data_IF_335194499488
#
_entry.id   IF_335194499488
#
_cell.length_a   1.000
_cell.length_b   1.000
_cell.length_c   1.000
_cell.angle_alpha   90.00
_cell.angle_beta   90.00
_cell.angle_gamma   90.00
#
_symmetry.space_group_name_H-M   'P 1'
#
loop_
_entity.id
_entity.type
_entity.pdbx_description
1 polymer ?
#
# COMPACT_ATOMS: atom_id res chain seq x y z
N UNK A 1 -2.83 9.02 21.90
CA UNK A 1 -2.06 8.17 21.84
C UNK A 1 -1.91 7.41 20.38
N UNK A 2 -1.18 7.62 19.47
CA UNK A 2 -1.47 6.86 17.75
C UNK A 2 -0.58 5.61 18.44
N UNK A 3 -1.09 4.15 18.07
CA UNK A 3 -0.21 3.72 18.58
C UNK A 3 0.85 2.91 17.21
N UNK A 4 1.75 2.86 17.21
CA UNK A 4 2.68 2.46 16.10
C UNK A 4 2.04 1.55 15.02
N UNK A 5 1.64 0.68 15.19
CA UNK A 5 1.58 -0.44 14.79
C UNK A 5 0.41 -0.66 14.01
N UNK A 6 -0.79 0.16 13.73
CA UNK A 6 -2.40 -0.23 12.92
C UNK A 6 -1.74 0.24 11.76
N UNK A 7 -1.46 -1.41 11.28
CA UNK A 7 -1.53 -1.48 9.85
C UNK A 7 -2.91 -1.72 9.14
N UNK A 8 -3.94 -1.58 10.02
CA UNK A 8 -5.14 -1.43 9.17
C UNK A 8 -5.43 0.05 8.48
N UNK A 9 -4.77 1.19 9.51
CA UNK A 9 -4.79 2.42 9.09
C UNK A 9 -3.74 2.83 7.98
N UNK A 10 -2.82 2.06 8.28
CA UNK A 10 -1.65 2.25 7.13
C UNK A 10 -2.08 1.22 5.74
N UNK A 11 -3.02 0.24 5.86
CA UNK A 11 -3.21 0.03 4.43
C UNK A 11 -4.31 0.99 4.19
N UNK A 12 -5.20 1.31 5.04
CA UNK A 12 -6.54 2.43 4.70
C UNK A 12 -5.77 3.78 3.90
N UNK A 13 -4.86 4.30 4.48
CA UNK A 13 -4.22 5.05 3.51
C UNK A 13 -3.60 5.01 2.57
N UNK A 14 -3.00 4.02 1.97
CA UNK A 14 -2.62 3.45 0.85
C UNK A 14 -3.51 3.35 0.21
N UNK A 15 -4.76 2.87 0.42
CA UNK A 15 -6.07 3.05 -0.65
C UNK A 15 -5.91 4.13 -0.66
N UNK A 16 -6.37 5.04 -0.27
CA UNK A 16 -6.84 6.34 -0.28
C UNK A 16 -6.20 7.50 -1.50
N UNK A 17 -4.62 6.86 -0.84
CA UNK A 17 -3.25 7.52 -1.76
C UNK A 17 -3.28 6.80 -3.28
N UNK A 18 -3.92 5.90 -3.27
CA UNK A 18 -4.37 5.01 -4.39
C UNK A 18 -5.19 5.65 -5.27
N UNK A 19 -6.11 5.87 -4.91
CA UNK A 19 -7.52 6.61 -5.32
C UNK A 19 -7.31 7.87 -5.51
N UNK A 20 -6.53 8.62 -4.93
CA UNK A 20 -5.86 10.04 -5.07
C UNK A 20 -4.44 10.27 -6.83
N UNK A 21 -4.37 8.74 -7.07
CA UNK A 21 -3.54 9.45 -8.11
C UNK A 21 -2.15 8.90 -7.43
N UNK A 22 -1.84 9.19 -6.10
CA UNK A 22 -0.65 9.50 -5.19
C UNK A 22 0.27 7.72 -5.24
N UNK A 23 0.70 7.61 -6.19
CA UNK A 23 0.87 5.99 -6.23
C UNK A 23 2.23 5.60 -5.59
N UNK A 24 3.27 6.75 -5.73
CA UNK A 24 4.15 6.26 -4.63
C UNK A 24 4.02 6.46 -3.36
N UNK A 25 3.20 7.30 -2.54
CA UNK A 25 2.67 7.60 -1.67
C UNK A 25 1.74 6.08 -0.98
N UNK A 26 1.27 5.59 -1.89
CA UNK A 26 -0.15 4.78 -1.56
C UNK A 26 1.83 3.27 -1.31
N UNK A 27 2.00 3.14 -2.36
CA UNK A 27 3.35 1.87 -2.39
C UNK A 27 3.84 1.98 -1.00
N UNK A 28 4.66 3.31 0.02
CA UNK A 28 5.09 3.44 0.67
C UNK A 28 4.08 2.95 1.74
N UNK A 29 2.95 3.66 2.02
CA UNK A 29 1.92 3.09 3.05
C UNK A 29 1.44 1.63 3.51
N UNK A 30 1.35 1.27 1.84
CA UNK A 30 1.06 -0.37 1.83
C UNK A 30 1.97 -1.26 2.55
N UNK A 31 3.47 -1.44 2.06
CA UNK A 31 4.51 -1.68 2.85
C UNK A 31 4.88 -1.32 3.95
N UNK A 32 4.99 -0.41 4.77
CA UNK A 32 4.67 -0.46 5.84
C UNK A 32 3.65 -1.11 6.83
N UNK A 33 1.89 -1.03 6.08
CA UNK A 33 0.95 -1.89 6.79
C UNK A 33 1.94 -3.61 6.48
N UNK A 34 2.27 -3.94 4.98
CA UNK A 34 2.61 -5.72 4.85
C UNK A 34 3.51 -5.91 5.77
N UNK A 35 4.77 -4.78 6.02
CA UNK A 35 5.72 -5.11 7.17
C UNK A 35 5.59 -5.24 8.71
N UNK A 36 4.61 -5.06 9.18
CA UNK A 36 3.69 -5.13 10.42
C UNK A 36 2.48 -6.39 10.05
N UNK A 37 1.84 -6.95 9.25
CA UNK A 37 1.14 -7.69 8.82
C UNK A 37 1.47 -8.11 7.31
N UNK A 38 2.41 -9.25 7.15
CA UNK A 38 2.21 -9.70 6.15
C UNK A 38 1.21 -10.43 5.03
N UNK A 39 0.09 -11.09 6.00
CA UNK A 39 -1.21 -11.56 5.60
C UNK A 39 -2.03 -10.96 5.35
N UNK A 40 -2.17 -9.59 4.54
CA UNK A 40 -2.77 -8.70 3.96
C UNK A 40 -2.92 -9.09 2.87
N UNK A 41 -3.01 -10.33 1.34
CA UNK A 41 -3.36 -10.47 0.65
C UNK A 41 -4.18 -9.67 -0.29
N UNK A 42 -4.95 -9.18 -0.33
CA UNK A 42 -5.75 -7.68 -1.16
C UNK A 42 -4.69 -6.73 -1.13
N UNK A 43 -4.08 -6.32 0.11
CA UNK A 43 -2.75 -4.85 -0.21
C UNK A 43 -1.74 -5.24 -0.88
N UNK A 44 -1.10 -6.59 -0.59
CA UNK A 44 -0.08 -7.42 -1.58
C UNK A 44 -0.70 -7.13 -2.81
N UNK A 45 -1.93 -7.70 -3.68
CA UNK A 45 -2.00 -7.57 -5.03
C UNK A 45 -2.51 -6.06 -5.82
N UNK A 46 -3.08 -4.86 -4.29
CA UNK A 46 -2.89 -3.41 -5.18
C UNK A 46 -1.24 -3.45 -5.20
N UNK A 47 -0.27 -3.45 -3.76
CA UNK A 47 0.89 -3.48 -4.34
C UNK A 47 1.71 -3.40 -5.00
N UNK A 48 1.78 -4.94 -5.55
CA UNK A 48 2.21 -5.19 -7.28
C UNK A 48 1.71 -4.70 -8.34
N UNK A 49 0.51 -4.44 -8.63
CA UNK A 49 0.01 -4.18 -9.44
C UNK A 49 0.14 -2.01 -9.59
N UNK A 50 0.13 -1.58 -8.47
CA UNK A 50 0.85 -0.32 -8.41
C UNK A 50 2.51 -0.26 -8.52
N UNK A 51 3.04 -1.02 -8.27
CA UNK A 51 4.42 -0.96 -8.65
C UNK A 51 4.51 -1.03 -9.88
N UNK A 52 3.77 -2.57 -10.82
CA UNK A 52 3.86 -2.58 -12.12
C UNK A 52 3.71 -1.04 -12.68
N UNK A 53 2.62 -0.64 -12.66
CA UNK A 53 2.15 0.87 -13.09
C UNK A 53 3.24 1.60 -13.42
N UNK A 54 4.06 1.91 -12.00
CA UNK A 54 4.69 2.76 -11.98
C UNK A 54 6.22 2.52 -12.66
N UNK A 55 6.44 1.36 -12.75
CA UNK A 55 6.84 1.16 -13.51
C UNK A 55 7.50 0.99 -14.85
N UNK A 56 6.54 1.26 -15.30
CA UNK A 56 6.34 1.90 -16.92
C UNK A 56 5.88 0.22 -17.58
N UNK A 57 6.00 -1.06 -17.16
CA UNK A 57 6.01 -2.23 -17.83
C UNK A 57 4.65 -2.54 -17.96
N UNK A 58 4.17 -2.58 -19.29
CA UNK A 58 2.99 -3.52 -19.10
C UNK A 58 3.00 -4.49 -19.00
N UNK A 59 2.35 -5.69 -18.63
CA UNK A 59 2.02 -6.76 -18.40
C UNK A 59 2.12 -7.16 -20.04
#
# INVERSE_FOLDING_TARGET
ELDPRHFGALSGLGLIYAEMGRKKAAIRAMEKALAINPHMDAIRGQLQDLKTEVSGKPI
#
